data_IF_178430530351
#
_entry.id   IF_178430530351
#
_cell.length_a   1.000
_cell.length_b   1.000
_cell.length_c   1.000
_cell.angle_alpha   90.00
_cell.angle_beta   90.00
_cell.angle_gamma   90.00
#
_symmetry.space_group_name_H-M   'P 1'
#
loop_
_entity.id
_entity.type
_entity.pdbx_description
1 polymer ?
#
# COMPACT_ATOMS: atom_id res chain seq x y z
N UNK A 1 -11.67 -20.12 11.27
CA UNK A 1 -12.94 -20.15 10.17
C UNK A 1 -12.48 -20.58 8.73
N UNK A 2 -12.24 -21.20 8.25
CA UNK A 2 -11.02 -21.75 6.76
C UNK A 2 -11.65 -20.88 5.73
N UNK A 3 -12.97 -20.12 5.78
CA UNK A 3 -13.09 -19.18 4.72
C UNK A 3 -12.72 -17.92 4.72
N UNK A 4 -12.64 -17.47 6.19
CA UNK A 4 -11.85 -16.02 6.30
C UNK A 4 -10.56 -16.27 6.09
N UNK A 5 -9.69 -17.37 5.79
CA UNK A 5 -8.35 -17.63 5.95
C UNK A 5 -8.00 -17.68 4.30
N UNK A 6 -8.87 -18.03 3.76
CA UNK A 6 -9.16 -18.25 1.73
C UNK A 6 -9.39 -17.10 1.89
N UNK A 7 -10.34 -15.88 2.13
CA UNK A 7 -10.35 -14.26 1.45
C UNK A 7 -8.87 -13.97 1.63
N UNK A 8 -8.13 -14.30 3.00
CA UNK A 8 -6.85 -13.26 2.94
C UNK A 8 -5.85 -13.38 2.05
N UNK A 9 -5.59 -14.69 2.23
CA UNK A 9 -5.08 -15.26 1.16
C UNK A 9 -5.30 -14.87 -0.37
N UNK A 10 -6.46 -14.84 -0.73
CA UNK A 10 -6.82 -14.01 -2.18
C UNK A 10 -6.92 -13.29 -2.42
N UNK A 11 -7.06 -12.20 -1.10
CA UNK A 11 -6.29 -10.46 -1.19
C UNK A 11 -4.71 -10.47 -1.13
N UNK A 12 -4.23 -11.08 -0.66
CA UNK A 12 -2.73 -11.39 -1.20
C UNK A 12 -2.47 -11.28 -2.37
N UNK A 13 -2.82 -12.86 -2.94
CA UNK A 13 -2.64 -13.09 -4.47
C UNK A 13 -3.19 -11.67 -5.46
N UNK A 14 -4.53 -10.94 -5.61
CA UNK A 14 -5.06 -9.60 -6.16
C UNK A 14 -4.06 -8.63 -5.54
N UNK A 15 -3.72 -8.34 -4.38
CA UNK A 15 -3.04 -7.43 -4.46
C UNK A 15 -1.03 -7.34 -4.69
N UNK A 16 -1.00 -8.65 -5.07
CA UNK A 16 0.24 -8.79 -5.41
C UNK A 16 0.26 -9.04 -7.28
N UNK A 17 -0.87 -8.88 -7.82
CA UNK A 17 -0.92 -9.37 -9.01
C UNK A 17 -1.06 -7.88 -9.75
N UNK A 18 -1.99 -7.39 -9.33
CA UNK A 18 -2.59 -6.19 -9.41
C UNK A 18 -1.33 -4.95 -9.45
N UNK A 19 -0.91 -5.12 -8.13
CA UNK A 19 0.63 -4.67 -8.01
C UNK A 19 1.67 -4.79 -8.96
N UNK A 20 2.06 -5.98 -9.81
CA UNK A 20 2.83 -6.30 -10.42
C UNK A 20 2.58 -6.12 -11.82
N UNK A 21 1.01 -5.94 -12.34
CA UNK A 21 0.33 -5.58 -13.50
C UNK A 21 0.31 -3.58 -13.61
N UNK A 22 0.49 -3.16 -12.74
CA UNK A 22 0.27 -1.66 -12.41
C UNK A 22 1.74 -1.48 -12.57
N UNK A 23 2.77 -1.99 -12.07
CA UNK A 23 4.21 -1.84 -12.20
C UNK A 23 4.45 -2.08 -13.81
N UNK A 24 3.93 -3.40 -14.01
CA UNK A 24 4.41 -3.39 -15.53
C UNK A 24 3.84 -2.43 -16.68
N UNK A 25 2.97 -2.11 -16.40
CA UNK A 25 2.20 -0.97 -17.34
C UNK A 25 3.06 -0.10 -16.73
N UNK A 26 3.46 0.82 -15.62
CA UNK A 26 4.23 2.08 -15.25
C UNK A 26 5.42 1.80 -16.08
N UNK A 27 6.45 0.94 -16.20
CA UNK A 27 8.09 0.69 -16.95
C UNK A 27 7.43 1.17 -17.98
N UNK A 28 6.89 0.12 -18.69
CA UNK A 28 6.84 0.05 -20.16
C UNK A 28 6.00 1.59 -21.03
N UNK A 29 5.13 2.19 -20.24
CA UNK A 29 4.18 3.05 -20.63
C UNK A 29 4.64 4.19 -20.26
N UNK A 30 5.02 4.58 -19.01
CA UNK A 30 4.88 6.03 -17.68
C UNK A 30 3.62 6.49 -17.72
N UNK A 31 2.61 5.62 -18.32
CA UNK A 31 0.75 6.07 -18.05
C UNK A 31 0.88 6.26 -16.65
N UNK A 32 1.15 5.18 -15.65
CA UNK A 32 0.70 5.17 -14.11
C UNK A 32 1.70 6.25 -13.12
N UNK A 33 2.60 6.09 -13.26
CA UNK A 33 3.62 6.49 -12.45
C UNK A 33 4.33 7.57 -13.12
N UNK A 34 5.00 7.88 -14.01
CA UNK A 34 5.69 8.54 -15.05
C UNK A 34 6.84 7.53 -15.65
N UNK A 35 8.12 7.80 -15.74
CA UNK A 35 9.23 7.19 -16.70
C UNK A 35 10.66 7.18 -15.46
N UNK A 36 10.35 5.77 -15.26
CA UNK A 36 11.37 5.15 -14.39
C UNK A 36 11.99 3.54 -14.97
N UNK A 37 12.99 3.27 -14.14
CA UNK A 37 13.26 1.75 -14.25
C UNK A 37 13.79 1.09 -12.91
N UNK A 38 13.39 0.29 -12.83
CA UNK A 38 14.03 -0.71 -11.18
C UNK A 38 15.65 -1.07 -11.78
N UNK A 39 16.49 -1.09 -10.35
CA UNK A 39 17.49 -1.55 -10.51
C UNK A 39 17.82 -2.97 -10.31
N UNK A 40 19.05 -3.96 -10.62
CA UNK A 40 18.52 -5.19 -10.27
C UNK A 40 18.98 -5.46 -8.45
N UNK A 41 19.56 -4.64 -7.87
CA UNK A 41 19.21 -5.42 -6.13
C UNK A 41 18.13 -6.17 -5.87
N UNK A 42 17.24 -5.63 -6.41
CA UNK A 42 16.01 -6.06 -6.08
C UNK A 42 15.48 -7.68 -6.07
N UNK A 43 16.27 -7.98 -6.96
CA UNK A 43 16.42 -9.71 -7.15
C UNK A 43 15.59 -10.14 -8.32
N UNK A 44 14.92 -11.11 -8.70
CA UNK A 44 14.32 -11.48 -9.92
C UNK A 44 12.88 -10.70 -10.52
N UNK A 45 13.63 -10.18 -11.37
CA UNK A 45 12.23 -10.01 -12.37
C UNK A 45 11.47 -10.05 -13.31
N UNK A 46 10.16 -10.17 -13.37
CA UNK A 46 9.28 -10.22 -14.95
C UNK A 46 8.81 -9.13 -15.49
N UNK A 47 8.92 -8.94 -16.77
CA UNK A 47 8.61 -7.79 -17.36
C UNK A 47 9.48 -6.07 -16.78
N UNK A 48 10.68 -6.73 -16.70
CA UNK A 48 11.43 -5.28 -16.04
C UNK A 48 11.28 -4.65 -14.56
N UNK A 49 10.27 -5.67 -13.96
CA UNK A 49 9.81 -5.93 -12.41
C UNK A 49 9.84 -6.02 -11.68
N UNK A 50 11.04 -6.00 -10.41
CA UNK A 50 11.14 -6.89 -9.29
C UNK A 50 9.87 -7.63 -8.87
N UNK A 51 9.76 -8.84 -8.38
CA UNK A 51 8.69 -9.50 -7.77
C UNK A 51 8.22 -9.23 -6.48
N UNK A 52 9.40 -8.70 -5.69
CA UNK A 52 9.60 -8.26 -4.63
C UNK A 52 8.62 -6.74 -4.34
N UNK A 53 8.37 -6.31 -5.68
CA UNK A 53 7.39 -5.19 -5.23
C UNK A 53 6.23 -5.07 -5.23
N UNK A 54 5.82 -6.70 -6.08
CA UNK A 54 4.30 -7.09 -6.08
C UNK A 54 3.34 -7.48 -4.36
N UNK A 55 4.74 -8.05 -3.74
CA UNK A 55 4.61 -8.27 -2.31
C UNK A 55 4.85 -7.08 -1.77
N UNK A 56 5.25 -6.08 -1.68
CA UNK A 56 5.66 -4.90 -1.21
C UNK A 56 4.03 -3.94 -1.44
N UNK A 57 3.32 -4.33 -2.84
CA UNK A 57 1.91 -3.73 -2.41
C UNK A 57 1.23 -3.97 -1.63
N UNK A 58 1.01 -5.59 -1.63
CA UNK A 58 0.09 -5.95 -0.09
C UNK A 58 1.01 -5.17 1.12
N UNK A 59 2.27 -5.14 1.11
CA UNK A 59 2.38 -5.52 2.89
C UNK A 59 2.65 -3.76 3.23
N UNK A 60 2.85 -3.08 2.26
CA UNK A 60 2.25 -1.65 2.63
C UNK A 60 0.73 -1.06 2.80
N UNK A 61 -0.14 -1.79 1.92
CA UNK A 61 -1.37 -1.53 1.94
C UNK A 61 -1.77 -1.75 2.87
N UNK A 62 -1.91 -3.05 3.60
CA UNK A 62 -2.57 -4.10 4.68
C UNK A 62 -1.71 -3.62 5.88
N UNK A 63 -0.33 -2.99 5.85
CA UNK A 63 -0.19 -2.24 7.22
C UNK A 63 -0.23 -1.27 7.29
N UNK A 64 -0.70 -0.07 6.21
CA UNK A 64 -1.42 1.01 6.47
C UNK A 64 -2.75 0.67 7.04
N UNK A 65 -3.69 0.13 6.28
CA UNK A 65 -5.03 -0.15 6.90
C UNK A 65 -4.91 -0.85 7.76
N UNK A 66 -4.25 -1.64 8.43
CA UNK A 66 -4.26 -2.23 9.99
C UNK A 66 -3.70 -0.93 10.92
N UNK A 67 -3.02 -0.59 10.91
CA UNK A 67 -2.19 0.91 11.70
C UNK A 67 -3.85 2.23 12.10
N UNK A 68 -4.14 2.40 10.44
CA UNK A 68 -5.38 3.45 10.70
C UNK A 68 -6.65 2.90 11.50
N UNK A 69 -6.73 1.56 11.14
CA UNK A 69 -8.10 0.76 11.73
C UNK A 69 -7.72 0.63 13.33
N UNK A 70 -6.34 0.43 14.02
CA UNK A 70 -6.19 0.15 14.92
C UNK A 70 -6.24 1.56 15.91
N UNK A 71 -5.85 2.49 15.09
CA UNK A 71 -5.95 3.98 15.78
C UNK A 71 -7.29 4.43 15.61
N UNK A 72 -8.29 4.13 14.92
CA UNK A 72 -9.54 4.90 14.64
C UNK A 72 -10.54 3.44 16.19
N UNK A 73 -10.20 2.46 16.41
CA UNK A 73 -10.58 1.54 17.32
C UNK A 73 -10.03 2.31 18.55
N UNK A 74 -8.97 2.52 18.77
CA UNK A 74 -8.71 3.33 19.98
C UNK A 74 -9.36 4.34 20.51
N UNK A 75 -9.60 5.01 19.51
CA UNK A 75 -9.87 6.73 19.61
C UNK A 75 -11.49 6.32 19.95
N UNK A 76 -12.09 5.54 19.19
CA UNK A 76 -13.55 5.46 19.05
C UNK A 76 -13.90 4.35 20.65
N UNK A 77 -13.14 3.50 21.38
CA UNK A 77 -13.58 3.01 21.87
C UNK A 77 -13.64 3.66 23.36
N UNK A 78 -12.26 4.80 23.47
CA UNK A 78 -12.16 5.78 24.55
C UNK A 78 -13.25 6.97 24.70
N UNK A 79 -13.76 7.55 23.29
CA UNK A 79 -14.65 8.17 23.36
C UNK A 79 -16.30 7.89 23.31
N UNK A 80 -16.09 6.17 23.88
CA UNK A 80 -18.24 5.50 23.65
C UNK A 80 -18.98 6.26 22.90
N UNK A 81 -18.00 6.15 21.45
CA UNK A 81 -18.65 6.58 19.96
C UNK A 81 -19.10 4.94 19.89
N UNK A 82 -20.64 4.73 19.18
CA UNK A 82 -20.99 3.72 18.93
C UNK A 82 -20.85 3.09 17.33
N UNK A 83 -20.00 1.95 17.44
CA UNK A 83 -19.65 1.67 16.17
C UNK A 83 -20.76 1.26 14.82
N UNK A 84 -21.20 2.28 13.89
CA UNK A 84 -21.63 2.37 12.59
C UNK A 84 -20.94 0.90 12.14
N UNK A 85 -22.34 -0.39 12.72
CA UNK A 85 -21.95 -1.53 11.66
C UNK A 85 -21.99 -1.95 10.41
N UNK A 86 -22.87 -0.50 9.48
CA UNK A 86 -23.28 -0.88 8.33
C UNK A 86 -21.96 -0.34 7.10
N UNK A 87 -22.18 -1.73 6.67
CA UNK A 87 -21.48 -1.54 5.17
C UNK A 87 -21.20 0.01 4.41
N UNK A 88 -21.73 1.22 4.31
CA UNK A 88 -22.14 2.22 4.05
C UNK A 88 -21.88 3.49 5.20
N UNK A 89 -21.12 2.88 5.85
CA UNK A 89 -20.44 3.82 7.45
C UNK A 89 -20.02 4.84 6.89
N UNK A 90 -19.87 6.11 7.42
CA UNK A 90 -18.68 6.56 7.48
C UNK A 90 -17.45 6.54 7.53
N UNK A 91 -17.02 5.73 8.54
CA UNK A 91 -15.52 5.53 9.23
C UNK A 91 -14.98 4.01 8.10
N UNK A 92 -16.09 3.26 7.35
CA UNK A 92 -15.71 2.44 6.60
C UNK A 92 -15.00 3.15 4.77
N UNK A 93 -15.78 4.12 4.47
CA UNK A 93 -14.95 5.26 3.67
C UNK A 93 -14.18 5.83 4.56
N UNK A 94 -13.92 6.38 5.45
CA UNK A 94 -12.63 6.96 6.02
C UNK A 94 -11.27 6.19 6.17
N UNK A 95 -11.90 4.82 6.37
CA UNK A 95 -10.77 3.45 6.44
C UNK A 95 -10.48 3.40 4.89
N UNK A 96 -11.09 3.26 3.86
CA UNK A 96 -10.51 3.03 2.50
C UNK A 96 -9.41 4.45 1.76
N UNK A 97 -10.27 5.50 1.91
CA UNK A 97 -9.44 6.80 1.42
C UNK A 97 -8.30 7.06 2.22
N UNK A 98 -8.56 7.03 3.72
CA UNK A 98 -7.71 7.43 4.80
C UNK A 98 -6.34 6.32 4.94
N UNK A 99 -6.57 5.24 4.73
CA UNK A 99 -5.71 4.18 4.39
C UNK A 99 -4.53 4.29 3.24
N UNK A 100 -5.57 4.59 2.03
CA UNK A 100 -4.79 4.68 0.72
C UNK A 100 -3.69 6.07 0.70
N UNK A 101 -4.31 7.15 1.69
CA UNK A 101 -4.06 8.60 1.71
C UNK A 101 -2.37 7.84 2.40
N UNK A 102 -2.59 7.14 3.79
CA UNK A 102 -1.69 6.54 4.42
C UNK A 102 -0.23 5.45 3.49
N UNK A 103 -1.07 5.13 2.68
CA UNK A 103 0.18 4.52 2.16
C UNK A 103 0.58 5.44 0.99
N UNK A 104 0.12 6.34 0.67
CA UNK A 104 0.73 7.22 -0.50
C UNK A 104 2.08 8.46 0.57
N UNK A 105 1.48 8.63 1.59
CA UNK A 105 2.40 8.97 2.75
C UNK A 105 3.54 8.10 2.85
N UNK A 106 3.27 7.06 3.13
CA UNK A 106 4.50 6.50 3.24
C UNK A 106 5.25 6.10 2.20
N UNK A 107 4.80 5.72 0.46
CA UNK A 107 5.50 6.11 -0.91
C UNK A 107 6.27 7.60 -0.68
N UNK A 108 5.79 8.51 -0.38
CA UNK A 108 6.59 9.99 -0.33
C UNK A 108 7.75 10.00 0.40
N UNK A 109 7.89 9.12 1.79
CA UNK A 109 8.93 8.69 2.68
C UNK A 109 9.43 7.88 2.10
N UNK A 110 9.43 7.26 1.69
CA UNK A 110 10.10 5.79 0.88
C UNK A 110 11.24 6.59 -0.11
N UNK A 111 10.25 6.97 -1.46
CA UNK A 111 10.74 6.99 -2.60
C UNK A 111 12.52 7.88 -2.39
N UNK A 112 12.69 9.20 -1.81
CA UNK A 112 13.96 9.41 -2.15
C UNK A 112 15.06 8.59 -1.17
N UNK A 113 14.70 7.72 -0.53
CA UNK A 113 15.38 6.77 -0.04
C UNK A 113 15.67 5.42 -0.83
N UNK A 114 14.83 5.32 -1.35
CA UNK A 114 14.60 3.75 -2.43
C UNK A 114 15.66 4.18 -3.40
N UNK A 115 15.71 5.61 -4.34
CA UNK A 115 16.38 6.13 -5.35
C UNK A 115 17.66 6.26 -4.93
N UNK A 116 18.06 6.40 -3.56
CA UNK A 116 19.23 6.81 -2.99
C UNK A 116 20.35 5.15 -2.98
N UNK A 117 19.51 4.09 -2.48
CA UNK A 117 19.63 2.92 -2.51
C UNK A 117 19.64 2.40 -3.73
N UNK A 118 19.80 2.94 -5.38
CA UNK A 118 19.80 2.14 -6.57
C UNK A 118 18.29 1.33 -6.54
N UNK A 119 17.13 1.10 -5.87
CA UNK A 119 16.29 0.32 -5.62
C UNK A 119 15.40 0.81 -7.41
N UNK A 120 14.94 1.97 -7.58
CA UNK A 120 15.04 2.56 -9.29
C UNK A 120 15.53 3.72 -9.08
N UNK A 121 15.29 4.24 -10.39
CA UNK A 121 15.78 5.61 -10.64
C UNK A 121 14.84 6.02 -11.87
N UNK A 122 14.49 7.52 -11.39
CA UNK A 122 13.78 8.30 -12.51
C UNK A 122 13.70 9.26 -13.49
N UNK A 123 13.65 9.00 -14.76
CA UNK A 123 14.23 9.63 -15.86
C UNK A 123 14.13 11.05 -15.60
N UNK A 124 14.89 11.84 -16.75
CA UNK A 124 14.35 12.91 -16.89
C UNK A 124 15.55 13.53 -15.85
N UNK A 125 15.36 14.67 -14.77
CA UNK A 125 16.01 15.18 -14.17
C UNK A 125 15.85 14.53 -12.54
N UNK A 126 15.60 13.29 -12.61
CA UNK A 126 15.26 12.26 -11.12
C UNK A 126 13.96 12.90 -10.43
N UNK A 127 13.48 13.66 -10.66
CA UNK A 127 12.13 13.96 -9.84
C UNK A 127 11.03 13.35 -10.02
N UNK A 128 10.57 12.84 -9.10
CA UNK A 128 9.37 12.10 -8.98
C UNK A 128 7.99 12.66 -9.32
N UNK A 129 7.36 12.46 -10.18
CA UNK A 129 6.33 12.89 -11.00
C UNK A 129 4.85 12.95 -9.73
N UNK A 130 3.91 13.72 -9.65
CA UNK A 130 2.88 13.91 -8.88
C UNK A 130 2.05 12.89 -9.70
N UNK A 131 2.28 12.45 -10.86
CA UNK A 131 1.49 11.24 -11.16
C UNK A 131 1.34 9.93 -9.94
N UNK A 132 2.86 9.82 -10.52
CA UNK A 132 3.39 8.26 -8.78
C UNK A 132 1.97 8.18 -7.77
N UNK A 133 1.95 9.52 -6.90
CA UNK A 133 1.23 9.83 -5.76
C UNK A 133 -0.36 9.49 -6.09
N UNK A 134 -0.86 10.19 -7.51
CA UNK A 134 -2.28 9.79 -7.52
C UNK A 134 -2.32 8.54 -7.85
N UNK A 135 -1.88 8.02 -8.71
CA UNK A 135 -1.61 6.67 -9.22
C UNK A 135 -1.68 6.15 -7.80
N UNK A 136 -0.71 5.70 -7.02
CA UNK A 136 -0.51 4.77 -5.82
C UNK A 136 -2.03 4.87 -4.99
N UNK A 137 -3.15 6.21 -5.13
CA UNK A 137 -3.94 6.96 -4.12
C UNK A 137 -4.76 6.02 -4.33
N UNK A 138 -5.16 5.93 -6.68
CA UNK A 138 -6.35 5.38 -6.54
C UNK A 138 -6.31 4.02 -7.13
N UNK A 139 -4.66 3.03 -7.24
CA UNK A 139 -4.95 1.60 -6.81
C UNK A 139 -4.85 1.38 -5.50
N UNK A 140 -4.36 1.72 -4.42
CA UNK A 140 -4.73 1.51 -3.52
C UNK A 140 -6.31 1.92 -2.76
N UNK A 141 -7.20 2.37 -3.07
CA UNK A 141 -8.11 3.01 -2.98
C UNK A 141 -8.98 1.69 -3.40
N UNK A 142 -8.78 1.52 -5.26
CA UNK A 142 -9.40 0.21 -5.55
C UNK A 142 -9.19 -0.93 -4.71
N UNK A 143 -7.99 -1.39 -4.73
CA UNK A 143 -7.88 -2.61 -3.87
C UNK A 143 -8.26 -2.76 -1.98
N UNK A 144 -8.10 -1.58 -1.65
CA UNK A 144 -8.85 -1.52 -0.12
C UNK A 144 -10.45 -1.71 -0.18
N UNK A 145 -11.07 -1.08 -1.49
CA UNK A 145 -12.36 -1.27 -1.44
C UNK A 145 -13.13 -3.05 -1.70
N UNK A 146 -11.76 -3.82 -2.48
CA UNK A 146 -11.89 -5.13 -2.88
C UNK A 146 -11.48 -5.51 -1.08
N UNK A 147 -10.78 -5.32 -0.71
CA UNK A 147 -10.57 -5.79 0.84
C UNK A 147 -11.96 -6.09 1.71
N UNK A 148 -12.28 -4.76 1.21
CA UNK A 148 -13.58 -4.79 2.08
C UNK A 148 -14.99 -5.84 1.76
N UNK A 149 -14.81 -5.85 0.30
CA UNK A 149 -15.57 -6.85 -0.33
C UNK A 149 -15.58 -8.22 0.31
N UNK A 150 -14.46 -8.66 0.58
CA UNK A 150 -13.78 -10.12 0.98
C UNK A 150 -14.71 -10.13 2.26
N UNK A 151 -14.71 -9.02 2.87
CA UNK A 151 -15.04 -8.92 4.63
C UNK A 151 -14.15 -9.12 5.55
N UNK A 152 -12.64 -9.03 5.20
CA UNK A 152 -11.86 -9.40 6.18
C UNK A 152 -11.33 -8.26 6.63
N UNK A 153 -11.45 -8.51 8.24
CA UNK A 153 -10.43 -7.97 9.11
C UNK A 153 -9.68 -7.77 9.64
N UNK A 154 -9.43 -6.41 9.63
CA UNK A 154 -7.42 -5.64 9.49
C UNK A 154 -7.23 -5.55 11.00
N UNK A 155 -7.39 -6.98 11.93
CA UNK A 155 -7.20 -6.80 13.06
C UNK A 155 -5.95 -7.65 13.47
N UNK A 156 -4.40 -7.11 12.90
CA UNK A 156 -3.10 -7.72 12.74
C UNK A 156 -2.43 -6.39 13.70
N UNK A 157 -1.94 -6.57 14.66
CA UNK A 157 -0.99 -6.24 15.67
C UNK A 157 0.56 -5.87 14.60
N UNK A 158 0.75 -7.34 14.31
CA UNK A 158 1.63 -7.34 13.85
C UNK A 158 2.27 -6.52 12.63
N UNK A 159 0.83 -6.50 11.69
CA UNK A 159 1.05 -5.54 10.38
C UNK A 159 1.08 -3.90 11.00
N UNK A 160 0.58 -3.94 12.07
CA UNK A 160 0.65 -2.50 12.61
C UNK A 160 1.83 -2.03 12.66
N UNK A 161 2.79 -2.77 13.59
CA UNK A 161 3.98 -2.65 14.52
C UNK A 161 5.19 -2.79 13.07
N UNK A 162 4.92 -3.63 12.08
CA UNK A 162 5.59 -3.75 10.28
C UNK A 162 5.38 -2.53 10.18
N UNK A 163 4.26 -1.26 9.82
CA UNK A 163 4.26 -0.39 8.89
C UNK A 163 5.01 1.00 10.30
N UNK A 164 4.93 1.04 11.15
CA UNK A 164 5.74 1.91 12.02
C UNK A 164 7.09 1.72 12.14
N UNK A 165 7.36 0.31 12.03
CA UNK A 165 9.01 -0.17 12.13
C UNK A 165 9.41 0.53 10.51
N UNK A 166 8.80 0.10 9.23
CA UNK A 166 9.01 0.48 7.86
C UNK A 166 8.99 2.06 8.15
N UNK A 167 7.62 2.33 8.26
CA UNK A 167 8.20 4.35 8.58
C UNK A 167 9.07 4.53 8.79
N UNK A 168 9.38 4.70 10.27
CA UNK A 168 10.47 4.86 10.62
C UNK A 168 12.10 5.16 10.08
N UNK A 169 11.85 3.57 9.79
CA UNK A 169 13.54 2.84 8.64
C UNK A 169 13.25 3.73 8.01
N UNK A 170 12.32 4.19 7.17
CA UNK A 170 12.35 5.36 5.71
C UNK A 170 12.71 6.40 6.48
N UNK A 171 12.19 6.96 7.01
CA UNK A 171 12.05 8.46 7.93
C UNK A 171 13.62 8.64 8.71
N UNK A 172 14.44 7.74 8.81
CA UNK A 172 15.36 7.61 9.55
C UNK A 172 16.61 8.06 8.53
N UNK A 173 16.76 7.36 7.22
CA UNK A 173 17.16 6.80 6.38
C UNK A 173 17.59 7.88 5.16
N UNK A 174 16.06 9.25 5.39
CA UNK A 174 15.78 10.57 4.30
C UNK A 174 16.68 11.32 4.85
#
# INVERSE_FOLDING_TARGET
>A
QPAKKISFFVFVAISFLVGMIAEMIGVHTGLLFGNYTYGSIMGLQVANVPLIIGLNWFVVLYSALAALHFFIDHFTKKNNLSKGSSANSPISIMLIFGSALLAVIFDWVMEPVAVKLGFWTWAGNGQIPWLNYWSWFFICALLLSIFRILKIKPDNIFAVNLFLILLMFFLFLR
#
